data_IF_476413562518
#
_entry.id   IF_476413562518
#
_cell.length_a   1.000
_cell.length_b   1.000
_cell.length_c   1.000
_cell.angle_alpha   90.00
_cell.angle_beta   90.00
_cell.angle_gamma   90.00
#
_symmetry.space_group_name_H-M   'P 1'
#
loop_
_entity.id
_entity.type
_entity.pdbx_description
1 polymer ?
#
# COMPACT_ATOMS: atom_id res chain seq x y z
N UNK A 1 4.44 18.15 -70.07
CA UNK A 1 4.12 17.22 -69.41
C UNK A 1 4.03 17.72 -68.08
N UNK A 2 5.53 17.21 -67.58
CA UNK A 2 5.89 17.30 -66.16
C UNK A 2 4.76 18.56 -65.59
N UNK A 3 5.19 19.76 -65.84
CA UNK A 3 4.68 21.09 -65.73
C UNK A 3 3.46 20.70 -64.90
N UNK A 4 2.43 20.47 -66.06
CA UNK A 4 0.72 20.42 -65.43
C UNK A 4 0.64 19.53 -64.59
N UNK A 5 1.38 18.00 -64.22
CA UNK A 5 1.21 16.97 -63.90
C UNK A 5 1.85 17.64 -62.04
N UNK A 6 2.88 18.53 -62.26
CA UNK A 6 3.05 19.28 -61.11
C UNK A 6 1.72 20.07 -60.64
N UNK A 7 0.94 20.76 -60.95
CA UNK A 7 0.48 21.98 -60.90
C UNK A 7 -0.83 20.56 -60.26
N UNK A 8 -1.47 19.91 -61.25
CA UNK A 8 -2.46 18.99 -60.82
C UNK A 8 -2.12 18.24 -59.23
N UNK A 9 -1.00 17.85 -59.34
CA UNK A 9 -0.52 17.68 -57.82
C UNK A 9 -0.94 18.54 -56.43
N UNK A 10 -0.37 19.73 -56.59
CA UNK A 10 -0.14 20.44 -55.62
C UNK A 10 -1.63 21.08 -55.63
N UNK A 11 -2.41 20.70 -56.73
CA UNK A 11 -4.06 21.68 -56.75
C UNK A 11 -4.54 20.34 -55.80
N UNK A 12 -4.64 18.67 -55.99
CA UNK A 12 -4.95 17.46 -54.99
C UNK A 12 -4.27 17.68 -53.70
N UNK A 13 -3.23 17.84 -53.56
CA UNK A 13 -2.51 18.51 -52.20
C UNK A 13 -3.61 19.42 -51.49
N UNK A 14 -4.19 20.71 -52.15
CA UNK A 14 -4.56 21.89 -51.82
C UNK A 14 -5.82 21.69 -51.34
N UNK A 15 -6.73 20.51 -52.29
CA UNK A 15 -7.96 20.15 -52.05
C UNK A 15 -8.20 19.02 -50.97
N UNK A 16 -7.30 17.88 -50.58
CA UNK A 16 -6.46 17.03 -49.46
C UNK A 16 -6.48 17.88 -48.30
N UNK A 17 -6.00 19.03 -48.23
CA UNK A 17 -5.66 19.87 -47.12
C UNK A 17 -7.03 20.51 -46.74
N UNK A 18 -7.66 21.01 -47.56
CA UNK A 18 -9.26 21.58 -47.60
C UNK A 18 -10.24 20.41 -47.07
N UNK A 19 -10.21 19.52 -46.88
CA UNK A 19 -11.08 17.91 -46.72
C UNK A 19 -10.64 17.55 -45.08
N UNK A 20 -9.35 18.05 -44.86
CA UNK A 20 -8.76 17.76 -43.48
C UNK A 20 -9.47 18.08 -42.48
N UNK A 21 -10.57 17.59 -41.66
CA UNK A 21 -11.43 17.76 -40.66
C UNK A 21 -10.48 18.77 -39.24
N UNK A 22 -9.60 17.85 -38.96
CA UNK A 22 -8.85 18.58 -37.97
C UNK A 22 -7.92 19.89 -38.50
N UNK A 23 -8.46 20.84 -37.77
CA UNK A 23 -7.94 22.47 -37.82
C UNK A 23 -6.43 22.53 -37.30
N UNK A 24 -5.54 23.04 -38.62
CA UNK A 24 -3.95 22.96 -38.21
C UNK A 24 -3.63 23.82 -36.70
N UNK A 25 -2.73 23.75 -35.74
CA UNK A 25 -2.71 24.24 -34.71
C UNK A 25 -2.64 25.72 -35.11
N UNK A 26 -2.19 26.00 -36.47
CA UNK A 26 -2.17 27.44 -36.47
C UNK A 26 -3.41 28.06 -36.93
N UNK A 27 -4.77 27.31 -37.61
CA UNK A 27 -6.16 27.54 -37.77
C UNK A 27 -6.81 27.82 -36.53
N UNK A 28 -5.96 27.18 -35.38
CA UNK A 28 -6.90 26.86 -33.70
C UNK A 28 -6.50 28.19 -33.31
N UNK A 29 -5.23 28.12 -33.21
CA UNK A 29 -4.97 29.87 -32.99
C UNK A 29 -5.49 30.96 -33.29
N UNK A 30 -5.34 31.45 -34.61
CA UNK A 30 -6.03 32.21 -35.62
C UNK A 30 -7.26 32.36 -34.91
N UNK A 31 -8.38 31.63 -34.86
CA UNK A 31 -9.55 31.87 -34.53
C UNK A 31 -9.76 31.79 -33.10
N UNK A 32 -8.48 31.74 -31.96
CA UNK A 32 -8.81 32.14 -30.82
C UNK A 32 -8.19 33.75 -30.97
N UNK A 33 -7.75 34.00 -31.81
CA UNK A 33 -7.28 35.37 -31.46
C UNK A 33 -8.20 36.61 -32.48
N UNK A 34 -8.45 35.94 -33.18
CA UNK A 34 -9.75 36.21 -34.54
C UNK A 34 -10.26 38.11 -34.12
N UNK A 35 -10.34 38.43 -32.98
CA UNK A 35 -10.78 40.29 -32.79
C UNK A 35 -9.84 40.45 -31.90
N UNK A 36 -8.64 39.85 -31.29
CA UNK A 36 -7.41 40.61 -30.39
C UNK A 36 -6.34 40.86 -31.05
N UNK A 37 -6.21 41.87 -30.73
CA UNK A 37 -4.50 42.57 -31.10
C UNK A 37 -3.58 41.86 -30.14
N UNK A 38 -2.80 40.51 -30.51
CA UNK A 38 -1.70 40.28 -29.35
C UNK A 38 -0.93 40.01 -29.95
N UNK A 39 0.41 40.56 -29.08
CA UNK A 39 2.02 40.82 -29.51
C UNK A 39 2.42 39.59 -30.21
N UNK A 40 3.43 39.79 -31.29
CA UNK A 40 4.08 38.72 -31.61
C UNK A 40 4.60 37.55 -30.96
N UNK A 41 4.84 38.04 -29.89
CA UNK A 41 5.85 36.96 -28.74
C UNK A 41 4.82 36.05 -28.10
N UNK A 42 3.67 36.76 -28.10
CA UNK A 42 2.52 35.94 -27.35
C UNK A 42 1.67 34.98 -27.83
N UNK A 43 1.51 35.57 -29.30
CA UNK A 43 1.13 34.60 -31.26
C UNK A 43 2.22 33.13 -30.65
N UNK A 44 3.56 33.60 -30.90
CA UNK A 44 4.66 32.48 -31.00
C UNK A 44 4.42 31.15 -29.78
N UNK A 45 3.85 31.61 -28.91
CA UNK A 45 3.59 30.94 -27.37
C UNK A 45 2.30 30.34 -27.22
N UNK A 46 1.10 30.77 -27.96
CA UNK A 46 0.22 30.05 -28.42
C UNK A 46 0.45 29.00 -28.98
N UNK A 47 0.85 29.06 -30.49
CA UNK A 47 1.24 28.39 -31.18
C UNK A 47 2.23 27.48 -30.87
N UNK A 48 3.35 27.35 -30.05
CA UNK A 48 4.19 26.50 -28.93
C UNK A 48 3.29 25.77 -28.28
N UNK A 49 2.50 26.41 -27.81
CA UNK A 49 1.61 24.94 -26.95
C UNK A 49 0.35 24.49 -27.39
N UNK A 50 -0.18 24.30 -28.72
CA UNK A 50 -0.80 24.14 -29.62
C UNK A 50 -0.18 22.90 -30.26
N UNK A 51 1.11 23.45 -30.61
CA UNK A 51 1.59 22.20 -31.55
C UNK A 51 2.47 21.28 -30.59
N UNK A 52 2.71 21.75 -29.69
CA UNK A 52 2.89 20.52 -28.40
C UNK A 52 1.49 19.34 -27.87
N UNK A 53 0.58 20.16 -27.64
CA UNK A 53 -0.53 19.66 -27.39
C UNK A 53 -0.80 18.45 -28.66
N UNK A 54 -1.02 18.95 -29.92
CA UNK A 54 -1.30 18.34 -31.20
C UNK A 54 -0.08 16.93 -31.11
N UNK A 55 1.30 17.32 -30.88
CA UNK A 55 2.14 16.39 -30.81
C UNK A 55 2.29 15.16 -29.63
N UNK A 56 1.65 15.22 -28.66
CA UNK A 56 1.49 14.94 -27.12
C UNK A 56 0.18 14.12 -27.57
N UNK A 57 -1.07 14.29 -28.48
CA UNK A 57 -1.82 13.36 -28.32
C UNK A 57 -1.56 12.87 -29.66
N UNK A 58 -1.12 12.81 -30.99
CA UNK A 58 -0.30 11.93 -31.78
C UNK A 58 0.56 10.78 -31.18
N UNK A 59 1.14 11.20 -30.29
CA UNK A 59 2.15 10.33 -29.34
C UNK A 59 1.01 9.48 -28.65
N UNK A 60 0.09 9.91 -27.65
CA UNK A 60 -0.68 9.32 -26.82
C UNK A 60 -1.43 7.83 -27.87
N UNK A 61 -1.89 8.49 -29.02
CA UNK A 61 -2.94 7.64 -29.62
C UNK A 61 -1.60 6.46 -30.35
N UNK A 62 -0.32 6.47 -30.44
CA UNK A 62 0.12 6.01 -31.21
C UNK A 62 0.46 4.26 -29.50
N UNK A 63 0.43 5.08 -28.73
CA UNK A 63 0.43 3.63 -27.64
C UNK A 63 -0.31 2.94 -27.53
N UNK A 64 -0.34 1.57 -27.76
CA UNK A 64 -1.40 0.54 -27.03
C UNK A 64 -2.19 0.64 -26.01
N UNK A 65 -3.49 0.89 -25.94
CA UNK A 65 -4.32 1.38 -24.70
C UNK A 65 -3.99 0.36 -23.71
N UNK A 66 -3.36 -0.28 -23.34
CA UNK A 66 -3.31 -1.21 -22.43
C UNK A 66 -1.67 -1.23 -22.00
N UNK A 67 -0.60 -0.55 -22.65
CA UNK A 67 0.38 -0.92 -22.47
C UNK A 67 1.17 -0.07 -21.13
N UNK A 68 2.61 -0.64 -20.30
CA UNK A 68 3.03 0.37 -19.44
C UNK A 68 3.52 1.31 -19.82
N UNK A 69 4.00 1.43 -21.38
CA UNK A 69 4.46 2.52 -21.17
C UNK A 69 3.56 3.89 -21.78
N UNK A 70 2.23 3.75 -22.01
CA UNK A 70 1.42 4.69 -21.98
C UNK A 70 1.32 4.98 -20.57
N UNK A 71 0.66 4.00 -19.64
CA UNK A 71 0.89 4.57 -18.14
C UNK A 71 2.18 5.47 -17.70
N UNK A 72 3.16 5.49 -18.28
CA UNK A 72 4.02 5.94 -17.85
C UNK A 72 4.27 7.07 -18.30
N UNK A 73 3.62 7.46 -19.88
CA UNK A 73 3.55 8.51 -20.63
C UNK A 73 2.30 9.31 -19.63
N UNK A 74 1.09 8.71 -19.31
CA UNK A 74 0.38 10.04 -18.44
C UNK A 74 0.49 10.03 -17.50
N UNK A 75 1.68 9.40 -16.62
CA UNK A 75 2.08 9.99 -15.17
C UNK A 75 2.73 10.97 -15.55
N UNK A 76 3.90 10.97 -16.28
CA UNK A 76 4.56 11.61 -16.84
C UNK A 76 4.05 13.49 -17.21
N UNK A 77 2.92 13.32 -17.78
CA UNK A 77 1.81 14.70 -18.16
C UNK A 77 1.31 15.07 -16.91
N UNK A 78 0.46 13.89 -16.02
CA UNK A 78 -0.39 14.05 -14.72
C UNK A 78 0.23 14.82 -13.50
N UNK A 79 1.55 15.82 -13.82
CA UNK A 79 2.53 16.07 -12.36
C UNK A 79 1.90 16.82 -11.31
N UNK A 80 2.73 16.95 -10.83
CA UNK A 80 2.28 17.75 -9.54
C UNK A 80 2.04 19.45 -9.75
N UNK A 81 2.72 19.98 -11.05
CA UNK A 81 3.06 21.15 -11.45
C UNK A 81 1.20 21.53 -12.23
N UNK A 82 0.98 20.66 -12.88
CA UNK A 82 -0.19 21.08 -13.94
C UNK A 82 -1.11 21.03 -12.40
N UNK A 83 -1.34 19.87 -11.89
CA UNK A 83 -2.26 20.10 -10.67
C UNK A 83 -2.09 21.42 -9.28
N UNK A 84 -0.89 21.82 -9.23
CA UNK A 84 -0.92 22.87 -8.40
C UNK A 84 -1.29 24.25 -8.89
N UNK A 85 -1.50 24.20 -10.46
CA UNK A 85 -1.99 25.60 -11.33
C UNK A 85 -3.47 25.02 -11.55
N UNK A 86 -4.07 23.98 -11.55
CA UNK A 86 -5.08 23.77 -11.81
C UNK A 86 -5.34 23.83 -13.17
N UNK A 87 -4.45 23.42 -13.88
CA UNK A 87 -4.37 23.21 -15.85
C UNK A 87 -4.71 21.63 -16.12
N UNK A 88 -4.82 20.64 -15.42
CA UNK A 88 -5.42 19.30 -15.76
C UNK A 88 -6.25 19.16 -16.72
N UNK A 89 -7.49 19.78 -16.58
CA UNK A 89 -8.85 19.96 -17.27
C UNK A 89 -8.64 20.25 -18.74
N UNK A 90 -7.38 20.95 -18.67
CA UNK A 90 -6.94 21.40 -20.48
C UNK A 90 -6.31 19.94 -20.61
N UNK A 91 -5.00 19.01 -20.17
CA UNK A 91 -4.41 18.03 -20.77
C UNK A 91 -5.78 16.83 -20.64
N UNK A 92 -7.15 16.66 -20.79
CA UNK A 92 -8.26 15.95 -20.76
C UNK A 92 -8.18 15.32 -22.10
N UNK A 93 -7.54 16.18 -23.26
CA UNK A 93 -7.84 15.38 -24.60
C UNK A 93 -6.86 14.35 -24.82
N UNK A 94 -5.42 14.54 -23.68
CA UNK A 94 -4.47 13.44 -23.86
C UNK A 94 -4.61 12.53 -22.81
N UNK A 95 -5.37 12.80 -22.05
CA UNK A 95 -5.20 11.77 -20.18
C UNK A 95 -6.53 11.41 -20.41
N UNK A 96 -6.52 10.12 -19.79
CA UNK A 96 -7.94 9.08 -19.81
C UNK A 96 -8.87 10.00 -19.08
N UNK A 97 -9.95 9.72 -18.92
CA UNK A 97 -11.20 10.24 -18.31
C UNK A 97 -11.18 10.19 -16.73
N UNK A 98 -10.46 8.70 -16.41
CA UNK A 98 -10.57 8.93 -15.26
C UNK A 98 -8.80 8.25 -14.90
N UNK A 99 -8.12 9.66 -14.83
CA UNK A 99 -6.66 9.20 -13.98
C UNK A 99 -6.86 8.64 -12.82
N UNK A 100 -6.23 7.73 -12.72
CA UNK A 100 -5.69 6.09 -11.55
C UNK A 100 -5.19 7.23 -10.62
N UNK A 101 -5.72 7.13 -9.46
CA UNK A 101 -5.38 7.97 -8.22
C UNK A 101 -3.66 7.56 -7.69
N UNK A 102 -2.73 8.59 -8.54
CA UNK A 102 -1.15 8.29 -8.28
C UNK A 102 -0.80 8.83 -6.97
N UNK A 103 -0.39 7.59 -5.81
CA UNK A 103 0.11 8.00 -5.17
C UNK A 103 1.41 8.80 -5.26
N UNK A 104 2.01 10.08 -5.26
CA UNK A 104 2.80 11.22 -4.84
C UNK A 104 4.25 10.52 -5.39
N UNK A 105 3.83 9.11 -4.07
CA UNK A 105 5.66 8.32 -4.13
C UNK A 105 5.86 7.33 -5.31
N UNK A 106 5.38 7.16 -5.85
CA UNK A 106 5.81 6.36 -6.98
C UNK A 106 6.90 7.03 -8.03
N UNK A 107 8.19 6.80 -7.95
CA UNK A 107 9.00 7.20 -8.97
C UNK A 107 8.63 6.48 -10.43
N UNK A 108 8.13 7.54 -11.54
CA UNK A 108 8.38 7.23 -13.08
C UNK A 108 8.95 5.84 -13.21
N UNK A 109 10.04 5.76 -12.79
CA UNK A 109 10.76 4.60 -12.99
C UNK A 109 11.32 3.88 -11.71
N UNK A 110 10.55 3.38 -10.85
CA UNK A 110 10.58 2.24 -10.43
C UNK A 110 10.59 1.02 -11.42
N UNK A 111 11.71 0.94 -11.64
CA UNK A 111 12.52 -0.41 -11.75
C UNK A 111 11.55 -1.29 -10.87
N UNK A 112 10.94 -2.66 -11.16
CA UNK A 112 9.86 -3.52 -10.95
C UNK A 112 11.28 -4.33 -9.66
N UNK A 113 11.10 -3.39 -8.26
CA UNK A 113 11.54 -4.35 -7.32
C UNK A 113 10.38 -4.65 -6.98
N UNK A 114 10.38 -5.77 -7.49
CA UNK A 114 9.58 -7.17 -7.22
C UNK A 114 9.71 -7.08 -5.73
N UNK A 115 8.64 -6.55 -5.00
CA UNK A 115 8.92 -7.45 -3.77
C UNK A 115 8.78 -9.20 -3.73
N UNK A 116 9.67 -9.86 -4.03
CA UNK A 116 9.56 -11.49 -4.83
C UNK A 116 8.65 -11.70 -3.78
N UNK A 117 7.29 -12.16 -4.23
CA UNK A 117 6.46 -12.86 -3.64
C UNK A 117 7.09 -13.88 -3.43
N UNK A 118 7.37 -14.48 -1.73
CA UNK A 118 7.81 -15.96 -1.29
C UNK A 118 7.12 -16.51 -1.91
N UNK A 119 6.91 -17.27 -3.34
CA UNK A 119 6.09 -18.47 -3.52
C UNK A 119 6.73 -19.57 -2.72
N UNK A 120 6.34 -19.53 -1.02
CA UNK A 120 6.66 -21.07 -0.47
C UNK A 120 5.50 -22.54 -1.26
N UNK A 121 6.25 -23.62 -0.85
CA UNK A 121 5.80 -24.37 -1.42
C UNK A 121 3.88 -24.91 -0.37
N UNK A 122 2.58 -25.10 -0.72
CA UNK A 122 1.57 -25.12 -0.13
C UNK A 122 1.59 -25.67 1.23
N UNK A 123 2.48 -26.91 1.24
CA UNK A 123 2.77 -27.65 2.20
C UNK A 123 3.64 -27.09 3.57
N UNK A 124 4.24 -25.95 3.15
CA UNK A 124 5.15 -25.23 4.25
C UNK A 124 4.17 -24.06 4.55
N UNK A 125 3.65 -23.25 3.59
CA UNK A 125 2.31 -22.47 4.50
C UNK A 125 1.61 -23.32 5.23
N UNK A 126 0.85 -24.45 5.08
CA UNK A 126 0.37 -25.14 5.59
C UNK A 126 0.87 -25.27 7.62
N UNK A 127 2.35 -26.16 7.43
CA UNK A 127 3.00 -26.11 8.50
C UNK A 127 3.00 -24.57 9.11
N UNK A 128 3.21 -23.34 8.40
CA UNK A 128 3.31 -21.90 9.18
C UNK A 128 1.93 -21.96 9.81
N UNK A 129 1.00 -22.08 8.96
CA UNK A 129 -0.33 -21.71 9.73
C UNK A 129 -0.28 -22.62 11.25
N UNK A 130 -0.69 -23.95 10.81
CA UNK A 130 -0.40 -24.96 12.23
C UNK A 130 0.61 -24.59 13.24
N UNK A 131 1.75 -23.99 12.64
CA UNK A 131 2.47 -23.62 14.44
C UNK A 131 2.26 -22.57 14.51
N UNK A 132 1.44 -21.40 13.80
CA UNK A 132 1.26 -20.04 14.71
C UNK A 132 -0.19 -20.26 15.35
N UNK A 133 -1.13 -21.31 14.35
CA UNK A 133 -2.62 -21.77 15.64
C UNK A 133 -2.05 -22.96 16.66
N UNK A 134 -0.92 -22.91 17.20
CA UNK A 134 -0.65 -24.06 18.53
C UNK A 134 -0.93 -22.68 20.02
N UNK A 135 -1.17 -23.18 20.63
CA UNK A 135 -1.85 -22.32 22.13
C UNK A 135 -0.60 -22.09 22.67
N UNK A 136 0.23 -22.76 22.57
CA UNK A 136 1.52 -22.13 23.19
C UNK A 136 2.64 -21.00 22.20
N UNK A 137 2.04 -20.63 21.20
CA UNK A 137 2.96 -19.99 20.33
C UNK A 137 1.90 -18.81 20.01
N UNK A 138 0.23 -18.76 20.42
CA UNK A 138 -0.37 -17.75 20.32
C UNK A 138 -1.53 -17.78 20.90
N UNK A 139 -2.20 -17.10 21.29
CA UNK A 139 -3.59 -17.58 22.32
C UNK A 139 -4.43 -16.63 21.34
N UNK A 140 -5.90 -17.63 21.15
CA UNK A 140 -7.07 -16.76 20.58
C UNK A 140 -7.97 -16.20 21.61
N UNK A 141 -8.22 -14.64 20.82
CA UNK A 141 -8.78 -13.67 21.85
C UNK A 141 -10.94 -14.41 22.11
N UNK A 142 -10.91 -14.19 23.12
CA UNK A 142 -12.30 -14.66 23.24
C UNK A 142 -13.43 -14.45 22.62
N UNK A 143 -13.84 -12.90 22.50
CA UNK A 143 -14.98 -12.31 21.97
C UNK A 143 -14.88 -12.12 20.24
N UNK A 144 -16.24 -12.46 20.60
CA UNK A 144 -16.86 -13.04 19.21
C UNK A 144 -16.51 -11.72 18.15
N UNK A 145 -16.44 -10.18 19.11
CA UNK A 145 -16.18 -8.96 17.83
C UNK A 145 -14.52 -9.14 18.07
N UNK A 146 -13.75 -10.12 18.09
CA UNK A 146 -12.67 -10.46 18.04
C UNK A 146 -12.01 -10.75 16.88
N UNK A 147 -12.15 -10.46 15.30
CA UNK A 147 -11.95 -11.27 14.75
C UNK A 147 -11.15 -10.13 13.48
N UNK A 148 -10.19 -10.28 12.45
CA UNK A 148 -9.02 -9.76 11.81
C UNK A 148 -10.14 -10.23 10.43
N UNK A 149 -10.31 -9.20 9.63
CA UNK A 149 -10.62 -9.24 7.93
C UNK A 149 -9.88 -9.01 7.29
N UNK A 150 -9.41 -9.73 6.48
CA UNK A 150 -8.61 -9.44 4.95
C UNK A 150 -9.14 -10.15 4.24
N UNK A 151 -9.02 -9.30 2.81
CA UNK A 151 -9.17 -9.85 1.13
C UNK A 151 -10.81 -10.64 1.53
N UNK A 152 -11.78 -10.12 2.09
CA UNK A 152 -13.14 -10.56 2.30
C UNK A 152 -13.13 -12.23 3.34
N UNK A 153 -12.32 -12.38 3.89
CA UNK A 153 -12.02 -13.67 4.95
C UNK A 153 -12.14 -12.88 6.65
N UNK A 154 -12.72 -13.31 7.15
CA UNK A 154 -13.08 -13.21 8.74
C UNK A 154 -12.12 -14.56 9.32
N UNK A 155 -11.39 -14.13 10.12
CA UNK A 155 -10.87 -15.08 10.75
C UNK A 155 -11.00 -14.46 12.63
N UNK A 156 -10.94 -15.61 13.43
CA UNK A 156 -10.91 -15.27 15.15
C UNK A 156 -9.52 -14.30 15.79
N UNK A 157 -9.07 -13.63 15.94
CA UNK A 157 -8.01 -12.88 16.32
C UNK A 157 -7.18 -13.77 17.17
N UNK A 158 -6.06 -13.99 16.47
CA UNK A 158 -4.62 -14.54 17.93
C UNK A 158 -3.62 -13.57 17.81
N UNK A 159 -3.50 -13.73 19.41
CA UNK A 159 -2.36 -13.22 19.95
C UNK A 159 -1.05 -13.70 20.15
N UNK A 160 0.54 -13.15 19.76
CA UNK A 160 0.91 -14.15 19.97
C UNK A 160 1.67 -13.81 21.28
N UNK A 161 2.52 -14.85 22.16
CA UNK A 161 2.86 -14.90 23.22
C UNK A 161 4.75 -14.42 23.25
N UNK A 162 4.66 -14.89 21.72
CA UNK A 162 6.46 -14.94 21.98
C UNK A 162 7.12 -13.82 20.73
N UNK A 163 8.07 -13.15 21.00
CA UNK A 163 8.19 -12.24 19.76
C UNK A 163 8.99 -13.23 18.26
N UNK A 164 8.74 -13.33 17.38
CA UNK A 164 8.63 -14.46 16.27
C UNK A 164 9.61 -14.68 16.03
N UNK A 165 10.64 -13.78 16.44
CA UNK A 165 12.45 -13.58 16.42
C UNK A 165 12.81 -14.95 17.25
N UNK A 166 12.43 -15.11 18.59
CA UNK A 166 12.55 -16.30 19.01
C UNK A 166 11.54 -17.36 18.95
N UNK A 167 10.15 -17.71 17.94
CA UNK A 167 9.99 -18.38 17.49
C UNK A 167 9.97 -19.21 16.07
N UNK A 168 11.25 -18.17 15.53
CA UNK A 168 11.96 -19.00 14.54
C UNK A 168 12.83 -20.22 14.80
N UNK A 169 13.56 -20.45 16.13
CA UNK A 169 14.40 -20.84 16.38
C UNK A 169 13.32 -22.76 17.04
N UNK A 170 12.08 -22.40 17.38
CA UNK A 170 11.04 -23.13 17.73
C UNK A 170 10.58 -23.27 16.57
N UNK A 171 10.15 -23.02 15.74
CA UNK A 171 9.40 -23.51 14.25
C UNK A 171 10.74 -24.52 13.45
N UNK A 172 11.57 -24.14 13.77
CA UNK A 172 12.63 -24.87 13.12
C UNK A 172 13.06 -26.02 13.60
N UNK A 173 13.02 -26.56 14.91
CA UNK A 173 12.86 -28.00 15.58
C UNK A 173 11.76 -28.57 15.41
N UNK A 174 10.47 -28.26 15.35
CA UNK A 174 9.44 -28.74 15.53
C UNK A 174 8.92 -29.14 13.82
N UNK A 175 9.17 -28.71 12.97
CA UNK A 175 9.04 -28.74 11.74
C UNK A 175 10.28 -29.53 10.84
N UNK A 176 11.23 -29.10 11.27
CA UNK A 176 12.62 -29.36 10.65
C UNK A 176 12.89 -28.26 9.60
N UNK A 177 11.89 -27.51 8.90
CA UNK A 177 12.27 -26.45 8.04
C UNK A 177 12.53 -25.02 8.51
N UNK A 178 13.73 -25.07 7.60
CA UNK A 178 14.41 -24.07 7.94
C UNK A 178 13.95 -22.48 6.99
N UNK A 179 13.64 -22.04 7.79
CA UNK A 179 13.63 -20.90 7.48
C UNK A 179 14.02 -19.02 8.09
N UNK A 180 14.24 -18.04 7.26
CA UNK A 180 14.31 -16.96 7.86
C UNK A 180 13.43 -16.08 8.57
N UNK A 181 14.09 -15.82 9.17
CA UNK A 181 12.84 -14.53 10.34
C UNK A 181 12.39 -13.64 9.35
N UNK A 182 12.73 -13.23 8.17
CA UNK A 182 11.95 -12.68 7.16
C UNK A 182 10.80 -13.22 6.61
N UNK A 183 11.49 -14.22 6.24
CA UNK A 183 10.40 -15.27 5.31
C UNK A 183 9.18 -15.75 6.47
N UNK A 184 9.38 -16.38 7.81
CA UNK A 184 8.58 -16.28 9.02
C UNK A 184 7.60 -15.36 8.77
N UNK A 185 8.65 -14.30 9.39
CA UNK A 185 7.29 -13.21 9.57
C UNK A 185 6.29 -12.63 8.21
N UNK A 186 6.75 -12.98 6.99
CA UNK A 186 6.30 -12.67 5.59
C UNK A 186 4.84 -13.72 5.17
N UNK A 187 4.99 -14.64 6.03
CA UNK A 187 4.11 -15.98 5.73
C UNK A 187 3.14 -16.35 7.00
N UNK A 188 3.55 -15.78 8.00
CA UNK A 188 2.43 -15.33 9.44
C UNK A 188 0.82 -15.25 9.08
N UNK A 189 0.29 -15.83 9.22
CA UNK A 189 -1.30 -15.56 9.18
C UNK A 189 -1.77 -14.44 9.81
N UNK A 190 -2.83 -13.75 8.72
CA UNK A 190 -3.19 -12.21 8.91
C UNK A 190 -3.76 -12.17 10.29
N UNK A 191 -4.14 -13.19 10.82
CA UNK A 191 -5.16 -13.56 11.76
C UNK A 191 -4.22 -13.52 13.75
N UNK A 192 -3.03 -14.13 13.31
CA UNK A 192 -2.07 -13.83 14.18
C UNK A 192 -1.25 -12.33 14.50
N UNK A 193 -1.73 -11.88 15.57
CA UNK A 193 -1.17 -10.44 15.68
C UNK A 193 -0.08 -10.23 16.71
N UNK A 194 0.71 -9.69 16.20
CA UNK A 194 1.49 -8.64 18.12
C UNK A 194 0.73 -8.30 18.92
N UNK A 195 0.72 -8.50 20.39
CA UNK A 195 0.46 -7.81 21.29
C UNK A 195 0.15 -6.38 21.76
N UNK A 196 -1.32 -5.81 21.78
CA UNK A 196 -1.26 -4.63 22.09
C UNK A 196 -1.16 -4.45 23.73
N UNK A 197 -1.38 -3.24 24.24
CA UNK A 197 -1.39 -3.02 25.66
C UNK A 197 -2.96 -3.27 26.05
N UNK A 198 -3.90 -3.65 25.40
CA UNK A 198 -5.34 -4.13 25.86
C UNK A 198 -4.95 -5.32 26.00
N UNK A 199 -4.17 -5.99 25.45
CA UNK A 199 -4.11 -7.51 25.17
C UNK A 199 -3.44 -8.40 26.22
N UNK A 200 -2.75 -7.15 27.76
CA UNK A 200 -2.26 -7.79 28.56
C UNK A 200 -3.47 -8.23 29.60
N UNK A 201 -2.35 -9.46 29.82
CA UNK A 201 -3.50 -10.14 31.10
C UNK A 201 -3.11 -9.46 32.58
N UNK A 202 -3.64 -7.90 32.52
CA UNK A 202 -3.66 -7.29 33.56
C UNK A 202 -4.93 -6.53 34.31
N UNK A 203 -5.17 -7.78 35.44
CA UNK A 203 -6.80 -6.75 36.18
C UNK A 203 -6.36 -5.36 36.25
N UNK A 204 -6.92 -4.88 35.80
CA UNK A 204 -6.73 -3.36 36.48
C UNK A 204 -7.76 -3.30 37.60
N UNK A 205 -8.97 -3.59 37.90
CA UNK A 205 -9.78 -4.26 38.81
C UNK A 205 -9.89 -3.49 40.18
N UNK A 206 -10.21 -2.48 40.75
CA UNK A 206 -10.25 -2.02 42.43
C UNK A 206 -10.45 -3.43 43.29
N UNK A 207 -10.20 -4.57 42.77
CA UNK A 207 -10.07 -5.88 43.83
C UNK A 207 -8.53 -5.56 44.01
N UNK A 208 -8.00 -6.20 42.65
CA UNK A 208 -6.16 -6.33 42.66
C UNK A 208 -5.20 -5.31 42.93
N UNK A 209 -6.25 -3.83 42.87
CA UNK A 209 -5.58 -2.72 43.32
C UNK A 209 -5.41 -2.69 44.64
N UNK A 210 -6.58 -2.62 45.70
CA UNK A 210 -6.76 -3.02 46.78
C UNK A 210 -5.66 -3.82 47.42
N UNK A 211 -6.31 -4.92 46.39
CA UNK A 211 -5.36 -6.32 47.50
C UNK A 211 -4.13 -5.90 47.59
N UNK A 212 -3.31 -5.22 47.12
CA UNK A 212 -1.65 -4.62 46.80
C UNK A 212 -1.34 -3.88 47.05
N UNK A 213 -2.05 -2.68 47.60
CA UNK A 213 -2.25 -2.02 48.98
C UNK A 213 -2.09 -2.44 49.88
N UNK A 214 -3.25 -3.80 50.30
CA UNK A 214 -3.53 -4.66 51.70
C UNK A 214 -2.20 -5.15 51.31
N UNK A 215 -1.76 -5.66 51.00
CA UNK A 215 -0.36 -7.10 51.14
C UNK A 215 1.10 -5.72 50.91
N UNK A 216 1.01 -4.57 50.59
CA UNK A 216 2.17 -3.58 50.91
C UNK A 216 2.12 -3.15 52.25
N UNK A 217 1.13 -2.58 53.20
CA UNK A 217 0.39 -2.63 54.59
C UNK A 217 1.10 -3.30 55.20
N UNK A 218 0.38 -4.74 55.16
CA UNK A 218 0.83 -5.69 55.89
C UNK A 218 2.87 -6.21 55.61
N UNK A 219 3.31 -5.71 54.27
CA UNK A 219 4.53 -6.40 54.29
C UNK A 219 5.34 -4.78 55.28
N UNK A 220 4.79 -3.87 55.41
CA UNK A 220 5.05 -2.77 55.81
C UNK A 220 5.06 -2.85 57.51
N UNK A 221 4.20 -3.21 58.02
CA UNK A 221 4.08 -3.94 59.11
C UNK A 221 4.81 -5.11 59.83
N UNK A 222 5.73 -5.67 59.10
CA UNK A 222 6.45 -7.08 59.07
C UNK A 222 5.35 -8.23 59.42
N UNK A 223 4.55 -8.26 59.05
CA UNK A 223 3.68 -9.54 59.59
C UNK A 223 3.69 -10.73 58.19
N UNK A 224 4.10 -10.33 56.99
CA UNK A 224 4.21 -10.75 55.89
C UNK A 224 6.14 -10.44 55.46
N UNK A 225 6.63 -12.04 55.41
CA UNK A 225 8.39 -11.83 55.19
C UNK A 225 8.95 -12.03 53.53
N UNK A 226 7.49 -12.18 52.72
CA UNK A 226 7.88 -12.90 51.35
C UNK A 226 8.11 -10.98 50.44
N UNK A 227 8.38 -10.92 49.81
CA UNK A 227 9.18 -9.60 48.91
C UNK A 227 8.02 -9.50 47.79
N UNK A 228 7.54 -10.43 47.44
CA UNK A 228 6.42 -9.98 46.49
C UNK A 228 5.48 -11.23 46.47
N UNK A 229 4.21 -11.08 46.11
CA UNK A 229 3.04 -10.99 45.70
C UNK A 229 3.16 -12.58 45.02
N UNK A 230 3.73 -12.80 44.00
CA UNK A 230 4.07 -14.07 42.73
C UNK A 230 4.59 -15.18 43.76
N UNK A 231 5.54 -14.32 44.65
CA UNK A 231 6.11 -15.37 45.72
C UNK A 231 5.44 -15.98 47.07
N UNK A 232 4.42 -15.27 47.42
CA UNK A 232 3.42 -15.77 48.30
C UNK A 232 2.54 -16.63 47.26
N UNK A 233 2.33 -16.49 46.39
CA UNK A 233 1.09 -17.66 45.53
C UNK A 233 2.24 -18.78 45.11
N UNK A 234 3.60 -19.00 44.98
CA UNK A 234 4.15 -19.86 44.53
C UNK A 234 4.57 -20.99 45.70
N UNK A 235 4.79 -19.80 46.72
CA UNK A 235 5.23 -20.74 47.95
C UNK A 235 3.59 -21.56 48.54
N UNK A 236 2.41 -20.95 48.34
CA UNK A 236 1.22 -21.73 49.31
C UNK A 236 1.06 -22.89 48.10
N UNK A 237 1.30 -22.64 47.34
CA UNK A 237 0.72 -23.58 46.47
C UNK A 237 1.65 -24.85 46.55
N UNK A 238 2.80 -24.67 46.56
CA UNK A 238 3.96 -25.86 47.11
C UNK A 238 3.70 -26.40 48.19
N UNK A 239 2.88 -26.15 49.17
CA UNK A 239 2.71 -26.41 50.51
C UNK A 239 0.96 -27.11 51.09
N UNK A 240 0.63 -26.51 49.47
CA UNK A 240 -0.97 -27.44 49.58
C UNK A 240 -0.78 -28.74 48.83
N UNK A 241 0.39 -28.96 47.88
CA UNK A 241 0.61 -30.13 47.08
C UNK A 241 1.43 -31.27 48.20
N UNK A 242 1.58 -30.62 49.25
CA UNK A 242 2.50 -31.55 50.15
C UNK A 242 1.48 -31.78 50.98
N UNK A 243 0.38 -30.99 51.35
CA UNK A 243 -0.71 -31.57 52.39
C UNK A 243 -1.99 -32.35 51.85
N UNK A 244 -1.65 -32.56 50.42
CA UNK A 244 -2.49 -33.70 49.70
C UNK A 244 -2.10 -35.18 48.99
N UNK A 245 -1.05 -35.58 49.67
CA UNK A 245 -0.44 -36.82 49.81
C UNK A 245 -0.60 -37.78 50.85
#
# INVERSE_FOLDING_TARGET
>A
MKRKIQSLTKKLQRKEARMKTVPSPVRKVNALIKDIHVPPAVRKQLLYSEVLTSQLQEKADAFPKNSKEREVFHKCISGSTLRKYRMLHMAKKILPARLKKTNSKSSLLKSDVKVREIVLKQEVCQKVIDFFEQDDVSRMCPSKRDYVKHNCIKKQRRVLLHKVKDLVSKFVKETGIVLSYATLLRAKPFWVVAPKSRDRETCMCVKHANFEERFNKLKYAKELKHASMNNLLKNTRVMLSLTTA
#
